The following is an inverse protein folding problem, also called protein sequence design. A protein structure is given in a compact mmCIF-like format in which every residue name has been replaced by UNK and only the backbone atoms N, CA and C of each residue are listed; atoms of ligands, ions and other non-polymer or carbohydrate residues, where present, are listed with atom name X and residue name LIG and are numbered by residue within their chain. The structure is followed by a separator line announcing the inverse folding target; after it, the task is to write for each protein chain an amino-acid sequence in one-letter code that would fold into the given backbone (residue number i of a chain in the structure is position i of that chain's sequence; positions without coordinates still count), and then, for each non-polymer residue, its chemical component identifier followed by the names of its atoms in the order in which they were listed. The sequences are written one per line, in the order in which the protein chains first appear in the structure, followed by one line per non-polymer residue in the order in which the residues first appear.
data_IF_338341600714
#
_entry.id   IF_338341600714
#
_cell.length_a   1.000
_cell.length_b   1.000
_cell.length_c   1.000
_cell.angle_alpha   90.00
_cell.angle_beta   90.00
_cell.angle_gamma   90.00
#
_symmetry.space_group_name_H-M   'P 1'
#
loop_
_entity.id
_entity.type
_entity.pdbx_description
1 polymer ?
#
# COMPACT_ATOMS: atom_id res chain seq x y z
N UNK A 1 -7.82 18.22 -14.78
CA UNK A 1 -8.73 17.51 -14.07
C UNK A 1 -9.40 17.73 -13.02
N UNK A 2 -10.74 17.79 -13.21
CA UNK A 2 -11.22 18.49 -11.98
C UNK A 2 -10.73 18.54 -10.41
N UNK A 3 -10.76 19.46 -9.90
CA UNK A 3 -10.20 19.51 -8.95
C UNK A 3 -11.43 18.83 -8.09
N UNK A 4 -10.55 17.52 -7.17
CA UNK A 4 -11.32 17.16 -6.05
C UNK A 4 -12.72 16.10 -5.86
N UNK A 5 -12.47 15.15 -6.29
CA UNK A 5 -13.16 14.12 -5.64
C UNK A 5 -13.58 14.34 -4.32
N UNK A 6 -15.11 14.16 -3.69
CA UNK A 6 -15.02 14.23 -2.33
C UNK A 6 -14.91 12.47 -2.09
N UNK A 7 -14.01 12.45 -1.00
CA UNK A 7 -13.63 11.18 -0.34
C UNK A 7 -14.96 10.77 0.13
N UNK A 8 -15.44 9.27 -0.50
CA UNK A 8 -16.35 8.88 -0.59
C UNK A 8 -16.63 7.27 0.61
N UNK A 9 -15.32 7.04 1.20
CA UNK A 9 -14.82 6.31 1.63
C UNK A 9 -15.63 6.51 3.43
N UNK A 10 -16.41 5.40 3.79
CA UNK A 10 -17.03 5.13 5.10
C UNK A 10 -16.60 5.84 6.07
N UNK A 11 -15.44 6.24 5.87
CA UNK A 11 -14.26 7.04 7.38
C UNK A 11 -13.39 8.09 6.59
N UNK A 12 -13.72 9.17 5.26
CA UNK A 12 -12.86 9.43 4.55
C UNK A 12 -11.19 9.33 5.17
N UNK A 13 -11.18 8.37 4.59
CA UNK A 13 -9.57 7.08 4.40
C UNK A 13 -8.73 8.20 3.43
N UNK A 14 -8.66 8.86 2.90
CA UNK A 14 -8.00 9.46 1.82
C UNK A 14 -7.96 10.60 1.90
N UNK A 15 -8.55 11.62 3.15
CA UNK A 15 -8.73 12.95 3.38
C UNK A 15 -8.66 13.21 5.06
N UNK A 16 -8.46 12.18 5.69
CA UNK A 16 -7.79 12.50 7.34
C UNK A 16 -6.37 12.79 6.99
N UNK A 17 -6.03 13.97 7.85
CA UNK A 17 -5.05 14.44 8.69
C UNK A 17 -4.21 13.32 9.22
N UNK A 18 -3.13 13.04 8.94
CA UNK A 18 -1.52 12.41 9.42
C UNK A 18 -1.58 12.98 11.08
N UNK A 19 -1.74 12.01 12.41
CA UNK A 19 -1.20 12.43 13.49
C UNK A 19 0.23 11.61 14.53
N UNK A 20 0.48 12.44 15.21
CA UNK A 20 1.51 12.34 15.91
C UNK A 20 1.47 10.75 16.40
N UNK A 21 0.45 10.38 16.55
CA UNK A 21 0.09 8.88 16.81
C UNK A 21 0.48 7.85 15.90
N UNK A 22 0.22 8.41 14.75
CA UNK A 22 0.29 7.77 13.39
C UNK A 22 2.12 7.80 13.15
N UNK A 23 2.65 8.59 13.23
CA UNK A 23 4.26 8.77 13.24
C UNK A 23 4.96 7.84 13.83
N UNK A 24 4.17 7.78 15.60
CA UNK A 24 4.96 6.81 16.79
C UNK A 24 4.58 5.66 16.00
N UNK A 25 3.44 5.11 16.14
CA UNK A 25 2.82 3.95 15.33
C UNK A 25 4.43 3.35 13.74
N UNK A 26 4.47 4.36 13.13
CA UNK A 26 5.33 3.68 12.03
C UNK A 26 7.36 3.79 12.62
N UNK A 27 7.63 4.86 13.65
CA UNK A 27 8.77 5.08 14.21
C UNK A 27 8.45 3.25 14.73
N UNK A 28 7.90 2.98 15.32
CA UNK A 28 8.14 1.43 16.24
C UNK A 28 8.10 0.44 15.16
N UNK A 29 7.59 0.46 13.96
CA UNK A 29 7.81 -0.65 12.95
C UNK A 29 8.85 -0.26 12.24
N UNK A 30 9.12 0.72 11.95
CA UNK A 30 11.21 0.98 11.45
C UNK A 30 11.99 0.42 12.51
N UNK A 31 11.87 0.41 13.68
CA UNK A 31 12.36 0.02 14.59
C UNK A 31 12.55 -1.30 15.01
N UNK A 32 11.66 -2.28 14.42
CA UNK A 32 11.40 -3.33 14.47
C UNK A 32 11.95 -4.11 12.93
N UNK A 33 12.10 -3.22 12.22
CA UNK A 33 12.71 -3.60 10.98
C UNK A 33 14.06 -2.93 10.58
N UNK A 34 14.97 -2.62 11.47
CA UNK A 34 16.05 -1.70 11.40
C UNK A 34 17.32 -2.64 10.66
N UNK A 35 17.04 -3.61 10.66
CA UNK A 35 17.96 -5.09 9.61
C UNK A 35 18.30 -4.37 8.65
N UNK A 36 17.68 -3.47 8.19
CA UNK A 36 17.31 -3.16 6.80
C UNK A 36 18.50 -2.00 6.46
N UNK A 37 19.01 -1.94 4.98
CA UNK A 37 20.05 -1.34 4.44
C UNK A 37 19.53 0.35 4.96
N UNK A 38 21.10 1.39 4.91
CA UNK A 38 20.83 2.55 4.79
C UNK A 38 20.11 3.19 3.37
N UNK A 39 19.59 3.84 3.09
CA UNK A 39 18.96 4.46 1.69
C UNK A 39 20.15 5.27 1.08
N UNK A 40 19.74 5.64 0.16
CA UNK A 40 21.43 6.64 -0.76
C UNK A 40 21.08 7.98 -0.09
N UNK A 41 20.30 8.14 1.22
CA UNK A 41 20.13 9.06 1.75
C UNK A 41 21.34 9.43 3.18
N UNK A 42 22.40 10.10 3.14
CA UNK A 42 23.04 10.28 4.38
C UNK A 42 22.14 10.64 5.78
N UNK A 43 20.81 10.44 5.65
CA UNK A 43 19.95 10.95 6.61
C UNK A 43 20.08 9.58 7.55
N UNK A 44 19.98 8.98 8.47
CA UNK A 44 20.31 8.14 9.24
C UNK A 44 18.68 8.02 10.29
N UNK A 45 18.35 6.80 10.44
CA UNK A 45 17.30 6.78 10.47
C UNK A 45 17.34 7.02 12.74
N UNK A 46 18.29 6.79 12.69
CA UNK A 46 18.21 7.78 14.05
C UNK A 46 17.82 9.47 14.06
N UNK A 47 18.37 10.01 13.05
CA UNK A 47 17.55 11.18 12.87
C UNK A 47 16.39 11.37 12.74
N UNK A 48 15.78 10.87 12.54
CA UNK A 48 14.27 10.83 12.08
C UNK A 48 13.38 10.31 13.37
N UNK A 49 14.02 9.19 14.24
CA UNK A 49 13.76 8.99 15.63
C UNK A 49 13.61 9.98 16.25
N UNK A 50 14.54 11.18 16.23
CA UNK A 50 15.09 12.16 17.56
C UNK A 50 13.64 13.24 16.78
N UNK A 51 13.32 13.56 15.77
CA UNK A 51 12.37 14.50 15.46
C UNK A 51 11.20 14.24 16.24
N UNK A 52 10.60 15.20 16.15
CA UNK A 52 9.31 15.25 17.55
C UNK A 52 7.99 14.62 16.31
N UNK A 53 7.13 13.85 16.70
CA UNK A 53 6.12 13.53 16.37
C UNK A 53 5.35 14.37 15.70
N UNK A 54 4.82 15.13 16.54
CA UNK A 54 4.15 16.63 15.81
C UNK A 54 4.61 17.20 14.67
N UNK A 55 5.96 17.45 14.85
CA UNK A 55 6.60 18.07 13.89
C UNK A 55 6.59 17.31 12.48
N UNK A 56 7.00 15.94 12.59
CA UNK A 56 6.84 14.86 11.41
C UNK A 56 5.44 15.00 10.88
N UNK A 57 4.12 14.73 11.64
CA UNK A 57 2.85 14.84 11.28
C UNK A 57 2.51 16.36 11.19
N UNK A 58 3.00 17.17 11.15
CA UNK A 58 2.78 18.70 10.37
C UNK A 58 3.47 18.61 9.32
N UNK A 59 4.66 18.16 9.08
CA UNK A 59 5.95 18.01 7.77
C UNK A 59 5.00 17.00 6.94
N UNK A 60 4.25 16.17 7.11
CA UNK A 60 3.84 14.94 6.36
C UNK A 60 2.23 15.64 5.83
N UNK A 61 1.83 16.16 6.27
CA UNK A 61 0.60 16.55 6.24
C UNK A 61 0.73 18.13 5.46
N UNK A 62 1.65 19.15 5.65
CA UNK A 62 1.88 20.17 4.31
C UNK A 62 2.66 19.09 3.45
N UNK A 63 3.28 18.02 3.06
CA UNK A 63 3.74 17.72 1.87
C UNK A 63 3.04 17.18 1.25
N UNK A 64 1.90 16.95 1.71
CA UNK A 64 0.41 16.00 1.10
C UNK A 64 -0.25 17.09 0.79
N UNK A 65 -0.82 17.67 1.25
CA UNK A 65 -1.35 19.19 0.74
C UNK A 65 -0.89 20.04 -0.21
N UNK A 66 0.44 20.24 -0.28
CA UNK A 66 1.15 21.08 -1.50
C UNK A 66 1.64 20.00 -2.41
N UNK A 67 1.16 18.73 -2.09
CA UNK A 67 0.99 17.34 -3.57
C UNK A 67 3.17 17.77 -3.38
N UNK A 68 3.91 17.78 -2.89
CA UNK A 68 5.29 17.84 -2.83
C UNK A 68 6.04 16.60 -2.41
N UNK A 69 5.20 15.17 -2.21
CA UNK A 69 5.96 14.13 -1.79
C UNK A 69 6.68 13.83 -2.95
N UNK A 70 7.32 13.97 -3.84
CA UNK A 70 8.58 13.97 -4.51
C UNK A 70 9.70 14.55 -3.88
N UNK A 71 9.14 15.12 -3.13
CA UNK A 71 10.89 16.61 -2.12
C UNK A 71 11.33 15.70 -1.14
N UNK A 72 10.52 14.61 -0.89
CA UNK A 72 11.18 12.97 0.29
C UNK A 72 11.74 11.89 -0.90
N UNK A 73 13.23 12.71 -1.05
CA UNK A 73 14.03 11.05 -2.07
C UNK A 73 14.55 10.64 -0.49
N UNK A 74 14.33 10.44 0.90
CA UNK A 74 14.80 9.93 1.86
C UNK A 74 14.11 9.22 2.62
N UNK A 75 15.02 8.35 3.87
CA UNK A 75 14.20 7.77 4.81
C UNK A 75 12.60 8.08 5.24
N UNK A 76 12.34 9.63 5.14
CA UNK A 76 11.39 10.44 5.36
C UNK A 76 10.21 9.48 4.70
N UNK A 77 10.43 9.49 3.33
CA UNK A 77 9.12 8.80 1.74
C UNK A 77 8.90 8.00 2.29
N UNK A 78 10.04 6.83 2.86
CA UNK A 78 10.03 5.36 3.06
C UNK A 78 8.69 5.42 4.72
N UNK A 79 9.20 6.62 5.64
CA UNK A 79 8.13 6.80 6.97
C UNK A 79 6.68 7.40 6.38
N UNK A 80 6.75 8.01 5.15
CA UNK A 80 5.31 8.45 4.50
C UNK A 80 4.32 7.40 4.20
N UNK A 81 5.58 6.85 3.08
CA UNK A 81 4.44 5.58 2.08
C UNK A 81 4.36 4.01 3.68
N UNK A 82 4.98 4.38 4.27
CA UNK A 82 4.62 3.23 5.04
C UNK A 82 3.65 3.62 6.32
N UNK A 83 3.22 4.99 6.40
CA UNK A 83 2.76 5.67 7.55
C UNK A 83 0.99 5.82 6.28
N UNK A 84 1.15 5.94 4.96
CA UNK A 84 -0.09 5.62 3.78
C UNK A 84 -0.54 3.86 3.60
N UNK A 85 0.45 3.43 3.90
CA UNK A 85 0.31 2.00 3.52
C UNK A 85 -0.25 1.13 5.44
N UNK A 86 0.23 1.84 6.52
CA UNK A 86 0.73 1.12 7.84
C UNK A 86 -0.52 2.11 8.22
N UNK A 87 -1.26 3.44 7.77
CA UNK A 87 -2.58 4.79 8.35
C UNK A 87 -3.04 4.19 9.58
N UNK A 88 -3.48 3.17 9.38
CA UNK A 88 -4.76 2.29 10.43
C UNK A 88 -4.52 1.02 11.20
N UNK A 89 -3.12 0.77 11.33
CA UNK A 89 -3.11 -0.56 12.27
C UNK A 89 -3.67 -0.65 13.47
N UNK A 90 -4.80 0.12 13.96
CA UNK A 90 -5.48 0.09 15.07
C UNK A 90 -7.22 -0.09 14.57
N UNK A 91 -7.77 0.25 13.48
CA UNK A 91 -8.93 0.31 13.19
C UNK A 91 -9.62 0.02 11.95
N UNK A 92 -8.63 -0.22 11.06
CA UNK A 92 -9.38 -1.23 9.62
C UNK A 92 -9.76 0.14 8.59
N UNK A 93 -8.92 1.06 8.55
CA UNK A 93 -9.07 1.71 7.35
C UNK A 93 -7.97 2.16 6.57
N UNK A 94 -7.43 1.26 5.64
CA UNK A 94 -6.31 1.16 4.56
C UNK A 94 -6.97 1.08 2.58
N UNK A 95 -6.75 1.41 1.98
CA UNK A 95 -6.86 1.13 0.63
C UNK A 95 -6.78 -0.04 0.27
N UNK A 96 -6.15 -1.08 1.21
CA UNK A 96 -6.56 -2.80 0.93
C UNK A 96 -7.97 -3.06 1.84
N UNK A 97 -8.03 -2.49 2.63
CA UNK A 97 -9.42 -3.33 3.92
C UNK A 97 -10.36 -2.29 2.89
N UNK A 98 -10.52 -0.94 2.16
CA UNK A 98 -11.19 -0.48 1.28
C UNK A 98 -11.30 -1.63 0.26
N UNK A 99 -10.25 -1.80 -0.39
CA UNK A 99 -10.41 -2.77 -1.36
C UNK A 99 -10.97 -3.97 -1.26
N UNK A 100 -10.59 -4.63 -0.13
CA UNK A 100 -11.80 -5.73 0.61
C UNK A 100 -13.34 -5.37 0.83
N UNK A 101 -13.37 -4.86 1.48
CA UNK A 101 -14.75 -4.86 1.79
C UNK A 101 -15.40 -3.95 0.70
N UNK A 102 -15.05 -3.28 -0.42
CA UNK A 102 -15.56 -3.04 -1.16
C UNK A 102 -15.37 -3.95 -2.56
N UNK A 103 -15.27 -5.37 -2.52
CA UNK A 103 -14.98 -6.45 -3.44
C UNK A 103 -13.70 -6.37 -4.03
N UNK A 104 -12.96 -5.10 -4.52
CA UNK A 104 -12.32 -4.76 -5.40
C UNK A 104 -10.89 -5.88 -5.74
N UNK A 105 -10.49 -6.31 -4.95
CA UNK A 105 -9.71 -7.77 -4.88
C UNK A 105 -9.94 -8.94 -5.31
N UNK A 106 -9.85 -9.36 -6.00
CA UNK A 106 -10.51 -11.22 -6.25
C UNK A 106 -10.20 -12.33 -5.03
N UNK A 107 -10.84 -13.10 -4.86
CA UNK A 107 -10.11 -14.31 -3.65
C UNK A 107 -9.00 -15.10 -3.83
N UNK A 108 -8.69 -15.01 -5.31
CA UNK A 108 -7.70 -15.60 -5.76
C UNK A 108 -6.65 -14.64 -6.35
N UNK A 109 -6.30 -13.83 -5.69
CA UNK A 109 -5.25 -12.32 -5.31
C UNK A 109 -4.71 -12.97 -4.05
N UNK A 110 -3.27 -13.50 -3.88
CA UNK A 110 -2.74 -13.61 -2.96
C UNK A 110 -1.68 -12.77 -2.77
N UNK A 111 -0.74 -12.15 -3.76
CA UNK A 111 0.15 -11.06 -3.39
C UNK A 111 -0.06 -9.82 -2.59
N UNK A 112 0.87 -10.06 -1.80
CA UNK A 112 0.88 -9.17 -1.20
C UNK A 112 -0.04 -8.44 -0.11
N UNK A 113 -0.79 -9.05 0.09
CA UNK A 113 -1.87 -9.54 0.99
C UNK A 113 -1.89 -10.30 2.19
N UNK A 114 -2.01 -9.22 3.69
CA UNK A 114 -2.04 -10.01 5.00
C UNK A 114 -2.50 -11.54 5.11
N UNK A 115 -1.98 -12.46 5.35
CA UNK A 115 -2.57 -13.62 5.83
C UNK A 115 -2.55 -14.94 5.11
N UNK A 116 -2.19 -14.23 3.34
CA UNK A 116 -2.14 -14.75 2.56
C UNK A 116 -0.44 -15.85 2.10
N UNK A 117 -0.73 -16.72 1.80
CA UNK A 117 1.30 -16.84 1.54
C UNK A 117 1.57 -17.80 0.09
N UNK A 118 2.52 -17.77 -0.81
CA UNK A 118 2.85 -18.32 -1.37
C UNK A 118 2.58 -19.83 -1.64
N UNK A 119 2.65 -20.33 -0.59
CA UNK A 119 1.82 -21.82 -0.69
C UNK A 119 0.37 -22.38 -0.25
N UNK A 120 -0.37 -21.18 -0.42
CA UNK A 120 -2.11 -21.01 -1.14
C UNK A 120 -2.16 -21.49 -2.09
N UNK A 121 -1.57 -20.68 -3.04
CA UNK A 121 -1.03 -20.90 -5.11
C UNK A 121 -0.96 -22.27 -5.29
N UNK A 122 0.43 -23.02 -4.44
CA UNK A 122 0.55 -23.82 -4.54
C UNK A 122 -0.05 -25.24 -4.14
N UNK A 123 -0.86 -25.05 -3.28
CA UNK A 123 -1.65 -25.82 -2.69
C UNK A 123 -2.98 -26.13 -3.75
N UNK A 124 -3.74 -24.99 -4.51
CA UNK A 124 -4.72 -24.96 -4.98
C UNK A 124 -4.14 -25.05 -6.12
N UNK A 125 -3.35 -25.44 -6.91
CA UNK A 125 -2.76 -25.90 -8.66
C UNK A 125 -2.33 -27.61 -8.01
N UNK A 126 -1.81 -27.75 -6.89
CA UNK A 126 -2.24 -28.99 -6.50
C UNK A 126 -3.44 -29.93 -6.60
N UNK A 127 -4.35 -29.38 -5.61
CA UNK A 127 -5.82 -29.85 -5.56
C UNK A 127 -6.10 -29.69 -6.83
N UNK A 128 -6.10 -29.03 -7.78
CA UNK A 128 -6.48 -28.41 -9.11
C UNK A 128 -6.43 -30.13 -9.97
N UNK A 129 -5.29 -30.36 -9.71
CA UNK A 129 -3.74 -31.46 -10.59
C UNK A 129 -4.34 -32.55 -10.11
N UNK A 130 -4.65 -32.93 -8.81
CA UNK A 130 -5.12 -34.49 -8.27
C UNK A 130 -6.93 -34.47 -7.99
N UNK A 131 -7.41 -33.09 -8.59
CA UNK A 131 -8.77 -33.79 -9.45
C UNK A 131 -9.23 -33.79 -10.88
N UNK A 132 -8.09 -32.84 -11.40
CA UNK A 132 -8.44 -33.57 -12.67
C UNK A 132 -7.80 -35.05 -13.21
N UNK A 133 -6.71 -35.13 -12.82
CA UNK A 133 -5.91 -36.74 -12.90
C UNK A 133 -7.12 -37.42 -11.87
N UNK A 134 -8.26 -37.30 -11.29
CA UNK A 134 -9.21 -38.28 -10.75
C UNK A 134 -10.57 -38.49 -11.49
N UNK A 135 -10.77 -37.71 -12.20
CA UNK A 135 -11.64 -37.27 -13.21
C UNK A 135 -11.22 -37.49 -14.72
N UNK A 136 -10.01 -37.97 -15.10
CA UNK A 136 -9.38 -38.29 -16.52
C UNK A 136 -9.46 -37.54 -17.13
N UNK A 137 -9.52 -36.20 -16.52
CA UNK A 137 -9.84 -34.91 -17.49
C UNK A 137 -8.24 -34.29 -17.54
N UNK A 138 -7.64 -33.36 -18.68
CA UNK A 138 -6.40 -32.83 -18.90
C UNK A 138 -6.37 -31.86 -17.95
N UNK A 139 -5.68 -31.43 -17.21
CA UNK A 139 -5.25 -29.71 -16.68
C UNK A 139 -4.79 -29.06 -17.52
N UNK A 140 -5.03 -28.06 -18.33
CA UNK A 140 -4.27 -27.00 -18.54
C UNK A 140 -3.34 -25.60 -17.59
N UNK A 141 -2.73 -25.10 -18.08
CA UNK A 141 -2.41 -24.36 -16.67
C UNK A 141 -1.34 -23.36 -17.94
N UNK A 142 -1.91 -22.21 -17.71
CA UNK A 142 -0.78 -20.68 -18.43
C UNK A 142 0.11 -20.42 -17.13
N UNK A 143 1.49 -20.15 -17.34
CA UNK A 143 2.06 -19.01 -16.16
C UNK A 143 2.07 -17.55 -17.28
N UNK A 144 1.69 -16.47 -16.77
CA UNK A 144 1.53 -15.31 -17.10
C UNK A 144 2.45 -14.77 -15.86
N UNK A 145 3.60 -13.83 -16.59
CA UNK A 145 4.31 -12.58 -16.10
C UNK A 145 4.45 -11.52 -16.90
N UNK A 146 4.18 -10.26 -16.14
CA UNK A 146 4.76 -9.21 -16.67
C UNK A 146 6.26 -8.79 -16.86
N UNK A 147 6.52 -8.34 -17.53
CA UNK A 147 7.80 -7.69 -17.71
C UNK A 147 7.92 -6.23 -17.37
N UNK A 148 9.19 -6.17 -16.57
CA UNK A 148 9.38 -4.97 -15.87
C UNK A 148 7.86 -4.02 -15.04
N UNK A 149 6.88 -5.33 -14.41
CA UNK A 149 5.30 -4.76 -14.10
C UNK A 149 5.36 -3.28 -13.30
N UNK A 150 6.29 -2.75 -12.39
CA UNK A 150 6.34 -1.56 -11.67
C UNK A 150 6.48 -0.84 -12.50
N UNK A 151 8.15 -0.38 -13.23
CA UNK A 151 8.23 0.68 -14.68
C UNK A 151 7.16 1.08 -15.45
N UNK A 152 6.52 -0.18 -16.14
CA UNK A 152 5.72 -0.52 -16.90
C UNK A 152 4.11 0.03 -16.84
N UNK A 153 3.83 0.54 -15.51
CA UNK A 153 2.10 0.85 -15.26
C UNK A 153 2.16 2.07 -15.91
N UNK A 154 0.97 2.36 -16.30
CA UNK A 154 0.63 3.51 -17.47
C UNK A 154 -0.17 4.24 -15.68
N UNK A 155 -0.08 5.58 -15.64
CA UNK A 155 -0.20 6.12 -14.40
C UNK A 155 -1.45 6.85 -14.56
N UNK A 156 -2.16 6.98 -15.68
CA UNK A 156 -3.51 7.54 -16.63
C UNK A 156 -4.50 6.81 -16.03
N UNK A 157 -3.76 5.72 -16.45
CA UNK A 157 -4.71 4.01 -16.70
C UNK A 157 -5.05 4.39 -15.11
N UNK A 158 -3.97 3.85 -13.85
CA UNK A 158 -4.16 3.89 -12.75
C UNK A 158 -5.00 4.96 -12.01
N UNK A 159 -4.87 5.98 -12.67
CA UNK A 159 -5.56 7.02 -11.85
C UNK A 159 -6.84 6.77 -12.59
N UNK A 160 -7.69 6.97 -13.56
CA UNK A 160 -8.83 6.11 -13.97
C UNK A 160 -9.42 5.14 -13.15
N UNK A 161 -8.34 4.41 -13.10
CA UNK A 161 -8.79 3.01 -11.92
C UNK A 161 -10.01 3.63 -10.61
N UNK A 162 -8.86 4.24 -9.82
CA UNK A 162 -8.91 5.12 -8.29
C UNK A 162 -10.05 5.66 -8.46
N UNK A 163 -9.97 6.78 -9.58
CA UNK A 163 -11.01 7.71 -9.80
C UNK A 163 -12.37 6.80 -9.43
N UNK A 164 -12.57 5.78 -10.62
CA UNK A 164 -13.86 4.78 -10.66
C UNK A 164 -13.96 4.10 -9.86
N UNK A 165 -13.01 3.28 -8.49
CA UNK A 165 -12.81 2.62 -7.44
C UNK A 165 -13.58 3.74 -6.21
N UNK A 166 -14.00 4.60 -6.88
CA UNK A 166 -14.11 5.85 -5.43
C UNK A 166 -12.85 5.90 -4.65
N UNK A 167 -11.16 5.91 -4.86
CA UNK A 167 -10.01 5.75 -4.15
C UNK A 167 -9.89 7.47 -4.66
N UNK A 168 -9.82 8.43 -3.90
CA UNK A 168 -9.96 9.31 -4.06
C UNK A 168 -9.69 10.43 -2.96
N UNK A 169 -8.64 11.63 -2.89
CA UNK A 169 -8.09 12.57 -2.21
C UNK A 169 -6.96 13.13 -2.16
N UNK A 170 -6.60 13.79 -1.28
CA UNK A 170 -5.03 14.53 -0.99
C UNK A 170 -4.09 13.42 -1.29
N UNK A 171 -3.88 12.31 -0.62
CA UNK A 171 -3.05 11.03 -0.54
C UNK A 171 -2.78 10.51 -2.06
N UNK A 172 -3.98 10.95 -3.11
CA UNK A 172 -3.92 10.44 -3.98
C UNK A 172 -3.83 11.40 -5.57
N UNK A 173 -4.22 12.28 -5.24
CA UNK A 173 -4.01 13.44 -6.41
C UNK A 173 -2.87 14.19 -6.05
#
# INVERSE_FOLDING_TARGET
LPRTFDDTSTDRVFTRDITAEDVAAAKSKLLAHLKTQSGADTMSYSEIMSISNELLAKLFNRCIQERQMIALECCLLKMLTLIIDTHWSRRNTHIRSFAESEGILPESQNGFRPGYRTENNAFILRVAAEKAHRLGHPLYVTFVDLSNAFPSVNHSILWLKFIHSKITGPIID
#
